data_IF_976349998652
#
_entry.id   IF_976349998652
#
_cell.length_a   1.000
_cell.length_b   1.000
_cell.length_c   1.000
_cell.angle_alpha   90.00
_cell.angle_beta   90.00
_cell.angle_gamma   90.00
#
_symmetry.space_group_name_H-M   'P 1'
#
loop_
_entity.id
_entity.type
_entity.pdbx_description
1 polymer ?
#
# COMPACT_ATOMS: atom_id res chain seq x y z
N UNK A 1 -17.60 7.93 17.39
CA UNK A 1 -17.19 9.29 16.66
C UNK A 1 -17.51 8.19 15.31
N UNK A 2 -18.10 8.74 14.46
CA UNK A 2 -18.92 7.91 13.30
C UNK A 2 -17.57 8.31 12.07
N UNK A 3 -16.99 6.56 11.57
CA UNK A 3 -16.11 7.20 10.65
C UNK A 3 -17.08 7.89 9.10
N UNK A 4 -16.49 8.44 8.24
CA UNK A 4 -16.82 8.76 6.91
C UNK A 4 -16.43 7.20 5.81
N UNK A 5 -17.83 7.03 5.34
CA UNK A 5 -17.41 6.03 4.33
C UNK A 5 -15.93 6.52 3.13
N UNK A 6 -15.35 5.52 2.79
CA UNK A 6 -14.70 5.54 2.20
C UNK A 6 -15.68 5.52 0.18
N UNK A 7 -15.29 6.62 -0.08
CA UNK A 7 -15.68 6.47 -1.70
C UNK A 7 -14.61 5.59 -2.32
N UNK A 8 -15.20 4.53 -2.68
CA UNK A 8 -14.71 3.39 -4.05
C UNK A 8 -15.54 3.36 -5.32
N UNK A 9 -14.76 3.58 -6.43
CA UNK A 9 -15.30 3.41 -7.27
C UNK A 9 -15.10 1.85 -8.37
N UNK A 10 -15.95 1.29 -8.18
CA UNK A 10 -15.24 -0.49 -8.50
C UNK A 10 -14.66 -0.33 -10.04
N UNK A 11 -13.46 -1.11 -10.12
CA UNK A 11 -12.55 -1.01 -11.33
C UNK A 11 -11.97 0.32 -11.94
N UNK A 12 -11.77 1.51 -11.02
CA UNK A 12 -11.04 2.35 -11.02
C UNK A 12 -9.72 2.42 -10.84
N UNK A 13 -8.82 3.24 -11.21
CA UNK A 13 -7.88 3.42 -9.82
C UNK A 13 -8.00 3.84 -8.97
N UNK A 14 -7.55 3.94 -7.42
CA UNK A 14 -7.30 4.30 -6.11
C UNK A 14 -5.46 4.60 -5.91
N UNK A 15 -5.57 5.90 -5.23
CA UNK A 15 -4.38 6.10 -4.85
C UNK A 15 -4.26 5.93 -3.40
N UNK A 16 -3.93 4.77 -2.99
CA UNK A 16 -4.01 4.10 -1.20
C UNK A 16 -2.56 4.70 -0.60
N UNK A 17 -2.91 5.33 0.70
CA UNK A 17 -1.96 6.07 1.36
C UNK A 17 -2.07 4.73 2.86
N UNK A 18 -0.69 4.92 3.68
CA UNK A 18 -0.71 4.58 4.96
C UNK A 18 0.75 5.08 5.43
N UNK A 19 0.99 5.76 6.49
CA UNK A 19 2.02 6.08 7.10
C UNK A 19 2.39 5.77 8.65
N UNK A 20 3.59 5.10 8.82
CA UNK A 20 3.74 4.79 10.28
C UNK A 20 3.48 5.32 11.91
N UNK A 21 3.09 4.34 12.37
CA UNK A 21 2.52 5.53 13.94
C UNK A 21 3.49 6.15 14.42
N UNK A 22 2.97 7.67 14.57
CA UNK A 22 4.47 8.70 15.00
C UNK A 22 4.79 9.10 14.23
N UNK A 23 5.00 8.63 12.43
CA UNK A 23 5.68 8.58 11.45
C UNK A 23 6.78 7.94 11.73
N UNK A 24 7.20 6.70 12.98
CA UNK A 24 8.26 5.95 13.08
C UNK A 24 8.07 5.02 11.65
N UNK A 25 9.55 4.40 11.57
CA UNK A 25 9.83 3.77 10.52
C UNK A 25 9.14 2.26 10.57
N UNK A 26 8.82 2.09 9.56
CA UNK A 26 7.89 0.74 9.02
C UNK A 26 8.42 -0.47 8.11
N UNK A 27 9.86 0.32 7.77
CA UNK A 27 10.57 -0.91 6.81
C UNK A 27 11.89 -0.33 7.40
N UNK A 28 12.87 -1.58 7.54
CA UNK A 28 13.59 -1.48 8.33
C UNK A 28 14.83 -2.11 7.56
N UNK A 29 14.59 -2.69 6.41
CA UNK A 29 15.32 -3.08 5.36
C UNK A 29 15.10 -3.99 4.20
N UNK A 30 15.84 -4.60 3.40
CA UNK A 30 15.20 -4.73 2.14
C UNK A 30 14.16 -6.39 2.15
N UNK A 31 14.70 -6.93 3.09
CA UNK A 31 13.79 -7.42 3.42
C UNK A 31 12.35 -7.72 4.26
N UNK A 32 12.42 -6.58 4.83
CA UNK A 32 11.16 -5.84 5.17
C UNK A 32 10.30 -5.41 3.76
N UNK A 33 11.01 -4.90 2.61
CA UNK A 33 9.98 -3.98 1.55
C UNK A 33 9.77 -4.98 1.01
N UNK A 34 10.53 -6.82 0.85
CA UNK A 34 10.07 -7.68 0.12
C UNK A 34 8.99 -8.31 0.96
N UNK A 35 8.89 -8.50 2.04
CA UNK A 35 7.53 -8.95 2.77
C UNK A 35 6.94 -8.74 2.60
N UNK A 36 6.31 -7.35 2.73
CA UNK A 36 5.38 -6.30 2.52
C UNK A 36 4.87 -6.73 1.19
N UNK A 37 5.67 -6.51 0.06
CA UNK A 37 5.43 -6.59 -1.25
C UNK A 37 4.24 -8.31 -2.17
N UNK A 38 5.34 -8.93 -1.16
CA UNK A 38 4.89 -10.57 -0.92
C UNK A 38 3.18 -10.67 -0.16
N UNK A 39 3.18 -9.85 0.64
CA UNK A 39 1.89 -10.32 1.13
C UNK A 39 0.43 -9.14 1.25
N UNK A 40 0.86 -7.83 0.08
CA UNK A 40 0.20 -6.92 -0.68
C UNK A 40 -0.01 -7.82 -1.90
N UNK A 41 0.87 -8.32 -2.53
CA UNK A 41 0.60 -9.66 -3.44
C UNK A 41 -0.77 -10.49 -3.10
N UNK A 42 -0.46 -11.03 -2.37
CA UNK A 42 -1.30 -12.28 -1.98
C UNK A 42 -2.84 -11.86 -1.43
N UNK A 43 -2.81 -10.94 -0.71
CA UNK A 43 -3.78 -10.51 -0.41
C UNK A 43 -4.94 -9.75 -1.68
N UNK A 44 -4.37 -8.93 -2.12
CA UNK A 44 -4.74 -8.16 -3.42
C UNK A 44 -5.27 -9.32 -4.66
N UNK A 45 -4.36 -10.34 -4.71
CA UNK A 45 -4.78 -11.41 -5.69
C UNK A 45 -6.29 -12.11 -5.38
N UNK A 46 -5.90 -12.44 -3.64
CA UNK A 46 -6.84 -13.05 -3.29
C UNK A 46 -8.04 -12.55 -3.05
N UNK A 47 -8.26 -11.20 -3.19
CA UNK A 47 -9.85 -10.41 -3.24
C UNK A 47 -9.95 -9.52 -4.55
N UNK A 48 -8.69 -10.31 -5.90
CA UNK A 48 -9.23 -9.22 -7.05
C UNK A 48 -8.86 -7.78 -6.75
N UNK A 49 -8.65 -7.77 -6.45
CA UNK A 49 -7.50 -6.34 -6.34
C UNK A 49 -6.66 -6.23 -7.02
N UNK A 50 -6.32 -4.88 -8.25
CA UNK A 50 -5.13 -5.24 -9.29
C UNK A 50 -4.20 -4.28 -8.63
N UNK A 51 -2.84 -4.62 -8.35
CA UNK A 51 -2.18 -3.23 -8.15
C UNK A 51 -0.98 -3.04 -9.43
N UNK A 52 -1.36 -1.51 -9.53
CA UNK A 52 -1.29 -0.47 -10.72
C UNK A 52 0.76 -0.40 -10.50
N UNK A 53 0.64 0.48 -9.57
CA UNK A 53 1.69 1.19 -8.81
C UNK A 53 2.18 0.99 -7.50
N UNK A 54 3.36 0.97 -6.94
CA UNK A 54 3.09 1.25 -5.70
C UNK A 54 4.88 2.29 -5.76
N UNK A 55 4.85 2.95 -4.76
CA UNK A 55 5.81 3.28 -3.92
C UNK A 55 5.91 3.18 -2.41
N UNK A 56 6.98 2.65 -1.79
CA UNK A 56 7.62 2.39 -0.44
C UNK A 56 8.83 3.53 -0.31
N UNK A 57 8.12 3.92 1.16
CA UNK A 57 9.05 4.92 1.43
C UNK A 57 9.62 4.15 2.92
N UNK A 58 10.12 4.74 4.05
CA UNK A 58 10.78 4.53 5.01
C UNK A 58 9.96 4.31 5.96
N UNK A 59 8.90 4.78 5.94
CA UNK A 59 7.70 5.15 7.17
C UNK A 59 6.44 5.40 6.84
N UNK A 60 6.07 5.01 5.13
CA UNK A 60 5.42 5.31 4.68
C UNK A 60 4.66 4.79 3.42
N UNK A 61 3.65 4.05 2.65
CA UNK A 61 3.68 4.12 1.06
C UNK A 61 2.34 4.53 0.44
N UNK A 62 2.51 4.00 -0.32
CA UNK A 62 1.54 4.82 -1.48
C UNK A 62 1.30 3.75 -2.90
N UNK A 63 0.39 3.30 -2.77
CA UNK A 63 -0.32 2.78 -3.86
C UNK A 63 -1.45 2.76 -5.05
N UNK A 64 -1.32 2.51 -5.80
CA UNK A 64 -2.15 2.45 -6.80
C UNK A 64 -2.75 1.36 -6.98
N UNK A 65 -4.24 1.26 -6.90
CA UNK A 65 -4.87 -0.07 -6.64
C UNK A 65 -6.27 0.18 -7.66
N UNK A 66 -6.70 -0.79 -7.99
CA UNK A 66 -7.77 -1.42 -9.07
C UNK A 66 -9.00 -2.08 -8.09
N UNK A 67 -9.72 -1.96 -7.21
CA UNK A 67 -10.47 -2.68 -6.44
C UNK A 67 -11.85 -3.06 -7.58
N UNK A 68 -12.35 -4.47 -6.98
CA UNK A 68 -13.56 -4.50 -7.97
C UNK A 68 -14.63 -3.83 -6.69
N UNK A 69 -14.47 -3.62 -5.28
CA UNK A 69 -15.48 -3.08 -4.24
C UNK A 69 -14.89 -2.72 -3.10
N UNK A 70 -15.93 -1.85 -2.91
CA UNK A 70 -14.83 -0.98 -1.41
C UNK A 70 -14.79 -2.59 -0.28
N UNK A 71 -15.30 -3.43 -0.47
CA UNK A 71 -14.93 -4.12 0.71
C UNK A 71 -13.96 -4.92 0.39
N UNK A 72 -13.47 -5.43 -1.23
CA UNK A 72 -12.22 -6.02 -1.34
C UNK A 72 -10.82 -5.36 -1.12
N UNK A 73 -11.35 -3.76 -1.30
CA UNK A 73 -10.17 -2.99 -1.18
C UNK A 73 -9.55 -2.71 0.62
N UNK A 74 -10.54 -3.00 1.10
CA UNK A 74 -10.67 -3.09 2.73
C UNK A 74 -10.17 -4.34 3.35
N UNK A 75 -10.85 -5.28 2.73
CA UNK A 75 -10.06 -6.54 3.15
C UNK A 75 -8.20 -7.05 2.32
N UNK A 76 -7.89 -6.53 1.61
CA UNK A 76 -6.99 -6.42 0.56
C UNK A 76 -6.22 -6.16 1.27
N UNK A 77 -6.28 -4.80 1.69
CA UNK A 77 -5.09 -3.86 2.33
C UNK A 77 -5.15 -4.03 3.56
N UNK A 78 -6.01 -4.20 4.55
CA UNK A 78 -5.84 -4.23 5.89
C UNK A 78 -5.58 -5.23 6.69
N UNK A 79 -5.61 -6.25 5.60
CA UNK A 79 -5.39 -7.87 5.83
C UNK A 79 -3.83 -8.10 5.37
N UNK A 80 -3.31 -7.11 4.25
CA UNK A 80 -1.89 -6.75 3.82
C UNK A 80 -1.07 -6.39 5.11
N UNK A 81 -1.21 -5.44 5.57
CA UNK A 81 -1.17 -4.20 6.62
C UNK A 81 -0.66 -5.30 7.83
N UNK A 82 -2.28 -5.67 8.66
CA UNK A 82 -2.09 -6.29 9.25
C UNK A 82 -1.16 -7.59 9.58
N UNK A 83 -0.85 -8.11 8.55
CA UNK A 83 0.01 -9.39 8.69
C UNK A 83 1.50 -9.09 8.34
N UNK A 84 1.86 -7.53 8.07
CA UNK A 84 3.08 -7.19 8.30
C UNK A 84 3.17 -6.49 9.46
N UNK A 85 2.37 -5.91 9.78
CA UNK A 85 2.38 -5.73 11.35
C UNK A 85 3.31 -6.96 12.19
N UNK A 86 1.95 -7.74 12.46
CA UNK A 86 2.90 -9.01 13.09
C UNK A 86 4.10 -9.15 12.54
N UNK A 87 4.51 -9.40 11.49
CA UNK A 87 5.89 -9.67 10.82
C UNK A 87 6.72 -8.93 11.49
N UNK A 88 6.32 -7.63 11.38
CA UNK A 88 7.48 -6.68 12.60
C UNK A 88 7.57 -6.43 13.72
N UNK A 89 6.45 -6.93 14.49
CA UNK A 89 6.26 -7.12 16.04
C UNK A 89 7.05 -8.46 16.20
N UNK A 90 6.60 -9.26 15.32
CA UNK A 90 7.38 -10.71 16.25
C UNK A 90 8.99 -10.64 15.87
N UNK A 91 9.17 -10.71 14.83
CA UNK A 91 10.91 -10.11 14.70
C UNK A 91 11.56 -9.33 16.03
N UNK A 92 10.44 -7.79 15.84
CA UNK A 92 10.95 -7.14 16.67
C UNK A 92 10.85 -6.81 18.63
N UNK A 93 10.03 -8.08 18.89
CA UNK A 93 9.35 -8.25 20.05
C UNK A 93 8.50 -6.67 20.77
N UNK A 94 7.98 -6.23 19.04
CA UNK A 94 7.29 -5.28 19.53
C UNK A 94 5.64 -5.36 19.72
N UNK A 95 4.99 -4.43 20.61
CA UNK A 95 3.40 -4.55 20.27
C UNK A 95 2.51 -3.41 20.10
N UNK A 96 1.66 -3.24 19.69
CA UNK A 96 0.71 -2.20 19.11
C UNK A 96 0.94 -1.92 17.87
N UNK A 97 0.36 -0.67 17.77
CA UNK A 97 0.09 -0.03 16.38
C UNK A 97 1.30 0.20 15.50
N UNK A 98 2.08 -0.36 14.40
CA UNK A 98 3.30 -0.07 13.52
C UNK A 98 2.15 1.49 12.36
N UNK A 99 1.07 0.79 12.10
CA UNK A 99 0.51 1.88 11.25
C UNK A 99 -0.28 2.59 11.60
N UNK A 100 -0.32 3.96 11.29
CA UNK A 100 -1.35 5.22 12.16
C UNK A 100 -2.15 4.93 11.49
N UNK A 101 -3.42 4.53 12.09
CA UNK A 101 -5.19 4.37 11.95
C UNK A 101 -5.19 3.64 10.36
N UNK A 102 -6.55 3.51 10.11
CA UNK A 102 -6.78 3.39 8.95
C UNK A 102 -5.96 3.99 7.94
N UNK A 103 -5.55 3.11 7.01
CA UNK A 103 -5.68 3.68 5.45
C UNK A 103 -6.57 4.76 4.64
N UNK A 104 -5.74 5.67 3.62
CA UNK A 104 -6.38 6.31 3.00
C UNK A 104 -6.87 6.55 1.69
N UNK A 105 -8.06 6.52 1.01
CA UNK A 105 -8.16 6.10 -0.29
C UNK A 105 -8.69 7.19 -1.09
N UNK A 106 -8.27 7.52 -2.56
CA UNK A 106 -8.74 8.07 -3.00
C UNK A 106 -8.89 7.64 -4.40
N UNK A 107 -10.35 8.01 -4.96
CA UNK A 107 -10.51 7.75 -6.70
C UNK A 107 -9.70 8.56 -7.21
N UNK A 108 -8.98 8.16 -8.24
CA UNK A 108 -7.79 9.04 -9.18
C UNK A 108 -8.45 8.90 -10.36
N UNK A 109 -8.55 10.80 -10.55
CA UNK A 109 -8.68 11.29 -11.85
C UNK A 109 -7.58 11.34 -12.82
N UNK A 110 -7.26 11.23 -14.16
CA UNK A 110 -6.53 10.94 -15.18
C UNK A 110 -5.48 11.89 -14.87
N UNK A 111 -5.68 13.10 -14.62
CA UNK A 111 -4.42 14.20 -14.35
C UNK A 111 -3.60 13.65 -12.20
N UNK A 112 -4.34 13.29 -11.61
CA UNK A 112 -3.56 13.03 -10.63
C UNK A 112 -2.93 11.43 -11.09
N UNK A 113 -3.38 10.66 -11.54
CA UNK A 113 -2.46 9.57 -12.01
C UNK A 113 -1.41 10.01 -12.56
N UNK A 114 -1.29 10.76 -13.62
CA UNK A 114 -0.17 11.03 -14.41
C UNK A 114 0.90 11.50 -13.86
N UNK A 115 0.25 12.30 -12.42
CA UNK A 115 1.26 13.04 -11.38
C UNK A 115 2.00 12.13 -10.76
N UNK A 116 0.63 11.23 -10.02
CA UNK A 116 1.34 10.16 -9.03
C UNK A 116 2.47 9.03 -9.87
N UNK A 117 2.37 8.66 -11.30
CA UNK A 117 3.49 8.10 -11.87
C UNK A 117 4.67 8.99 -12.07
N UNK A 118 4.79 10.27 -12.31
CA UNK A 118 5.68 10.55 -12.46
C UNK A 118 6.46 10.85 -11.24
N UNK A 119 5.95 11.01 -10.20
CA UNK A 119 6.39 11.19 -8.85
C UNK A 119 6.75 9.80 -8.10
N UNK A 120 6.62 8.42 -8.71
CA UNK A 120 7.42 7.20 -8.33
C UNK A 120 8.34 7.20 -9.07
N UNK A 121 8.39 7.56 -10.74
CA UNK A 121 9.51 7.47 -11.83
C UNK A 121 10.85 8.45 -11.14
N UNK A 122 10.17 9.60 -10.77
CA UNK A 122 11.64 10.67 -10.07
C UNK A 122 12.48 10.42 -8.86
N UNK A 123 11.53 9.28 -8.49
CA UNK A 123 12.60 9.78 -6.51
C UNK A 123 13.21 8.14 -7.11
N UNK A 124 14.76 8.07 -6.11
CA UNK A 124 15.02 6.69 -6.57
C UNK A 124 14.76 5.76 -5.51
N UNK A 125 14.50 5.77 -4.55
CA UNK A 125 13.89 4.81 -3.67
C UNK A 125 12.47 4.18 -4.56
N UNK A 126 11.50 5.20 -4.78
CA UNK A 126 10.58 4.72 -5.64
C UNK A 126 10.86 3.79 -7.06
N UNK A 127 12.28 4.30 -7.79
CA UNK A 127 12.38 3.80 -8.92
C UNK A 127 12.98 2.30 -8.88
N UNK A 128 13.48 1.78 -7.86
CA UNK A 128 13.37 0.94 -7.20
C UNK A 128 12.56 -0.37 -6.97
N UNK A 129 11.62 0.59 -6.53
CA UNK A 129 10.34 -0.40 -6.16
C UNK A 129 9.19 -0.58 -7.96
N UNK A 130 9.10 0.74 -8.47
CA UNK A 130 8.85 0.77 -9.52
C UNK A 130 9.44 -0.38 -10.51
N UNK A 131 10.92 -0.61 -10.69
CA UNK A 131 10.99 -1.38 -11.68
C UNK A 131 11.00 -2.78 -11.27
N UNK A 132 10.57 -3.23 -10.02
CA UNK A 132 9.93 -4.20 -9.60
C UNK A 132 8.95 -4.34 -10.24
N UNK A 133 8.44 -3.27 -9.70
CA UNK A 133 6.51 -3.47 -10.11
C UNK A 133 6.51 -3.68 -11.65
N UNK A 134 7.19 -3.05 -12.60
CA UNK A 134 7.08 -3.21 -13.96
C UNK A 134 7.66 -5.04 -14.38
N UNK A 135 7.84 -5.57 -13.60
CA UNK A 135 8.51 -6.72 -13.73
C UNK A 135 7.18 -7.61 -13.71
N UNK A 136 6.41 -7.34 -12.25
CA UNK A 136 5.27 -7.62 -12.10
C UNK A 136 4.17 -7.61 -12.99
N UNK A 137 4.02 -6.50 -13.46
CA UNK A 137 3.00 -6.03 -14.20
C UNK A 137 3.12 -6.72 -16.03
N UNK A 138 4.48 -7.05 -16.09
CA UNK A 138 5.08 -7.66 -17.66
C UNK A 138 4.75 -9.05 -17.30
#
# INVERSE_FOLDING_TARGET
MARLARVVAPGRPHHVTQRGNRRQPTFFGDDDYREYLVLLGQWCTKHGVRVWAYCLMPNHVHLILVPPSEEALCRAVGEAHRRYTRHVNFREQWRGHLWQGRFASFVMDEPHLLAAARYVERNPVKAKAGAHRRRRAS
#
